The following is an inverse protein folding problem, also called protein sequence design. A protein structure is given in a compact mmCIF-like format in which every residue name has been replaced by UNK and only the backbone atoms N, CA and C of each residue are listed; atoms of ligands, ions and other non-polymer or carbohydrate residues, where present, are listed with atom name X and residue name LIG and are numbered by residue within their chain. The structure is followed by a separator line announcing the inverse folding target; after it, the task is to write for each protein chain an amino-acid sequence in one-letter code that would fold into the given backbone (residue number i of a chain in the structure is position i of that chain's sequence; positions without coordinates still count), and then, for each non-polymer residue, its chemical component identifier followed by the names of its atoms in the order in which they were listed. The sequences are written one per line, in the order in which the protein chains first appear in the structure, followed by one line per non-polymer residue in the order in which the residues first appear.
data_IF_409878868884
#
_entry.id   IF_409878868884
#
_cell.length_a   1.000
_cell.length_b   1.000
_cell.length_c   1.000
_cell.angle_alpha   90.00
_cell.angle_beta   90.00
_cell.angle_gamma   90.00
#
_symmetry.space_group_name_H-M   'P 1'
#
loop_
_entity.id
_entity.type
_entity.pdbx_description
1 polymer ?
#
# COMPACT_ATOMS: atom_id res chain seq x y z
N UNK A 1 14.59 16.95 -24.82
CA UNK A 1 13.45 17.03 -24.34
C UNK A 1 13.69 18.01 -23.32
N UNK A 2 12.89 18.68 -22.88
CA UNK A 2 13.52 19.34 -20.96
C UNK A 2 12.57 18.39 -20.50
N UNK A 3 13.49 17.58 -19.34
CA UNK A 3 12.74 16.67 -18.44
C UNK A 3 11.94 17.79 -17.46
N UNK A 4 10.99 17.38 -17.18
CA UNK A 4 9.82 18.11 -16.28
C UNK A 4 10.91 17.74 -14.77
N UNK A 5 10.83 18.97 -13.99
CA UNK A 5 11.75 18.81 -12.38
C UNK A 5 10.62 17.96 -11.92
N UNK A 6 11.00 17.14 -10.82
CA UNK A 6 10.43 16.02 -9.89
C UNK A 6 9.52 16.59 -9.28
N UNK A 7 8.29 15.99 -8.67
CA UNK A 7 7.14 16.84 -8.27
C UNK A 7 7.91 15.92 -6.43
N UNK A 8 8.10 16.36 -5.64
CA UNK A 8 8.27 15.89 -4.08
C UNK A 8 7.24 16.33 -3.10
N UNK A 9 6.26 15.23 -2.94
CA UNK A 9 4.97 15.33 -1.94
C UNK A 9 5.65 15.05 -0.74
N UNK A 10 5.64 15.90 0.64
CA UNK A 10 5.48 16.08 1.92
C UNK A 10 4.55 15.61 3.07
N UNK A 11 4.63 14.81 3.64
CA UNK A 11 3.47 14.20 4.55
C UNK A 11 4.50 14.14 6.30
N UNK A 12 4.28 15.56 6.85
CA UNK A 12 5.30 15.36 8.01
C UNK A 12 4.61 14.91 9.13
N UNK A 13 3.18 14.74 9.13
CA UNK A 13 2.04 14.84 10.35
C UNK A 13 0.93 14.22 9.40
N UNK A 14 0.85 12.74 9.35
CA UNK A 14 0.10 12.02 8.69
C UNK A 14 -0.88 11.13 9.29
N UNK A 15 -2.00 12.08 9.07
CA UNK A 15 -3.08 12.28 9.95
C UNK A 15 -4.43 10.45 9.17
N UNK A 16 -4.00 10.07 8.35
CA UNK A 16 -4.81 8.57 7.28
C UNK A 16 -3.74 8.49 6.39
N UNK A 17 -3.83 6.97 6.39
CA UNK A 17 -2.96 6.11 5.69
C UNK A 17 -3.62 5.18 5.41
N UNK A 18 -4.40 4.91 4.14
CA UNK A 18 -4.80 4.24 4.35
C UNK A 18 -4.82 2.94 2.45
N UNK A 19 -5.23 2.18 2.30
CA UNK A 19 -5.43 1.52 1.07
C UNK A 19 -6.86 0.88 0.21
N UNK A 20 -7.40 1.34 -0.60
CA UNK A 20 -8.40 1.07 -0.65
C UNK A 20 -8.38 0.07 -2.33
N UNK A 21 -9.56 -0.61 -2.65
CA UNK A 21 -9.82 -1.11 -4.46
C UNK A 21 -10.73 -0.86 -4.78
N UNK A 22 -11.26 -0.06 -5.92
CA UNK A 22 -12.26 -0.13 -6.81
C UNK A 22 -12.25 -0.99 -7.97
N UNK A 23 -14.06 -1.19 -8.07
CA UNK A 23 -14.37 -2.17 -8.87
C UNK A 23 -14.50 -3.55 -8.85
N UNK A 24 -15.17 -4.46 -9.43
CA UNK A 24 -15.47 -5.81 -8.80
C UNK A 24 -14.22 -6.78 -8.99
N UNK A 25 -14.35 -7.79 -8.17
CA UNK A 25 -13.19 -8.81 -7.90
C UNK A 25 -13.00 -9.45 -9.24
N UNK A 26 -11.32 -9.21 -9.27
CA UNK A 26 -10.73 -10.07 -10.84
C UNK A 26 -10.25 -8.45 -11.74
N UNK A 27 -11.03 -6.85 -11.57
CA UNK A 27 -10.85 -5.88 -12.54
C UNK A 27 -10.57 -5.19 -11.26
N UNK A 28 -10.04 -5.17 -9.94
CA UNK A 28 -10.03 -4.26 -9.21
C UNK A 28 -8.78 -3.64 -9.55
N UNK A 29 -9.22 -2.08 -9.12
CA UNK A 29 -7.94 -0.67 -9.05
C UNK A 29 -7.83 -0.59 -7.24
N UNK A 30 -6.48 -0.92 -7.40
CA UNK A 30 -5.99 -0.59 -5.94
C UNK A 30 -4.93 0.90 -5.50
N UNK A 31 -5.42 1.43 -4.66
CA UNK A 31 -5.41 2.89 -4.33
C UNK A 31 -4.89 2.91 -2.73
N UNK A 32 -4.03 4.26 -2.63
CA UNK A 32 -3.13 4.29 -1.61
C UNK A 32 -3.66 5.66 -1.52
N UNK A 33 -3.72 6.30 -0.48
CA UNK A 33 -3.84 7.51 0.16
C UNK A 33 -3.11 7.92 1.13
N UNK A 34 -2.39 8.86 1.46
CA UNK A 34 -1.87 9.77 2.82
C UNK A 34 -2.26 10.74 2.36
N UNK A 35 -2.98 11.21 3.83
CA UNK A 35 -3.89 12.54 4.11
C UNK A 35 -2.71 13.00 5.29
N UNK A 36 -2.16 14.34 5.21
CA UNK A 36 -1.96 15.02 6.75
C UNK A 36 -2.77 16.74 6.01
N UNK A 37 -2.27 17.69 6.57
CA UNK A 37 -2.60 19.17 6.96
C UNK A 37 -1.90 19.63 5.53
N UNK A 38 -1.27 19.34 5.04
CA UNK A 38 -0.33 19.40 3.94
C UNK A 38 -0.93 19.27 2.68
N UNK A 39 -1.94 18.27 2.73
CA UNK A 39 -2.58 17.62 1.81
C UNK A 39 -3.21 16.26 1.48
N UNK A 40 -3.66 16.04 0.44
CA UNK A 40 -4.24 14.18 0.38
C UNK A 40 -3.46 14.12 -1.08
N UNK A 41 -2.51 12.77 -0.90
CA UNK A 41 -1.93 12.15 -2.12
C UNK A 41 -2.67 10.51 -2.31
N UNK A 42 -3.16 9.92 -3.63
CA UNK A 42 -3.93 8.96 -4.20
C UNK A 42 -2.84 8.57 -5.42
N UNK A 43 -2.27 7.40 -5.08
CA UNK A 43 -1.29 6.52 -5.56
C UNK A 43 -2.08 5.48 -5.94
N UNK A 44 -1.87 5.15 -7.47
CA UNK A 44 -2.30 3.54 -7.73
C UNK A 44 -1.59 2.39 -7.62
N UNK A 45 -1.95 1.41 -7.03
CA UNK A 45 -0.38 0.61 -6.47
C UNK A 45 -1.03 -0.66 -7.14
N UNK A 46 -0.58 -1.85 -7.02
CA UNK A 46 -0.61 -3.16 -7.10
C UNK A 46 -0.95 -4.42 -6.32
N UNK A 47 -2.29 -5.39 -6.29
CA UNK A 47 -2.51 -5.76 -5.48
C UNK A 47 -1.22 -6.59 -4.47
N UNK A 48 0.11 -6.95 -5.35
CA UNK A 48 1.34 -7.51 -4.49
C UNK A 48 2.11 -6.31 -3.98
N UNK A 49 1.94 -4.83 -4.57
CA UNK A 49 2.46 -4.21 -3.57
C UNK A 49 1.89 -4.09 -2.92
N UNK A 50 1.09 -4.14 -2.33
CA UNK A 50 -0.05 -3.83 -1.50
C UNK A 50 0.19 -4.65 -0.16
N UNK A 51 0.40 -6.18 -0.85
CA UNK A 51 0.83 -7.07 0.20
C UNK A 51 2.41 -6.86 0.71
N UNK A 52 3.10 -6.74 0.22
CA UNK A 52 4.97 -6.33 0.36
C UNK A 52 4.74 -5.20 0.93
N UNK A 53 4.75 -4.01 0.87
CA UNK A 53 4.17 -3.15 1.85
C UNK A 53 3.56 -3.07 3.08
N UNK A 54 2.56 -4.14 3.30
CA UNK A 54 1.85 -4.67 4.27
C UNK A 54 3.09 -5.63 5.24
N UNK A 55 3.60 -6.38 4.65
CA UNK A 55 4.91 -7.18 5.10
C UNK A 55 5.83 -6.28 6.04
N UNK A 56 6.25 -5.39 5.28
CA UNK A 56 7.68 -4.91 5.03
C UNK A 56 7.22 -3.97 6.53
N UNK A 57 6.02 -3.13 6.47
CA UNK A 57 5.67 -2.25 7.39
C UNK A 57 5.66 -3.31 9.11
N UNK A 58 5.14 -4.58 8.84
CA UNK A 58 4.94 -5.24 10.25
C UNK A 58 6.50 -5.90 10.50
N UNK A 59 6.91 -6.32 9.40
CA UNK A 59 8.67 -6.57 9.65
C UNK A 59 8.89 -5.67 10.04
N UNK A 60 9.47 -4.72 10.12
CA UNK A 60 10.15 -3.11 10.90
C UNK A 60 9.88 -2.88 12.04
N UNK A 61 7.91 -2.83 12.29
CA UNK A 61 7.65 -2.69 13.51
C UNK A 61 7.97 -3.94 14.26
N UNK A 62 8.16 -5.21 14.19
CA UNK A 62 8.36 -5.79 14.52
C UNK A 62 10.16 -6.18 15.59
N UNK A 63 11.12 -5.95 14.39
CA UNK A 63 12.44 -5.82 14.11
C UNK A 63 12.70 -4.44 15.26
N UNK A 64 12.44 -3.12 15.09
CA UNK A 64 12.26 -1.84 16.04
C UNK A 64 12.00 -2.22 17.42
N UNK A 65 11.05 -3.02 17.73
CA UNK A 65 10.61 -3.86 18.85
C UNK A 65 11.58 -4.80 19.35
N UNK A 66 12.09 -5.51 19.07
CA UNK A 66 13.33 -6.20 19.33
C UNK A 66 14.28 -6.00 19.33
N UNK A 67 14.79 -4.61 18.56
CA UNK A 67 16.04 -3.94 18.71
C UNK A 67 16.08 -3.35 20.11
N UNK A 68 14.73 -2.23 20.53
CA UNK A 68 15.01 -1.40 21.48
C UNK A 68 14.23 0.07 21.21
N UNK A 69 15.12 0.43 19.84
CA UNK A 69 14.92 1.34 19.04
C UNK A 69 14.18 1.87 19.55
N UNK A 70 12.57 1.68 19.58
CA UNK A 70 11.62 2.94 20.25
C UNK A 70 11.35 2.96 21.44
N UNK A 71 11.09 3.94 22.17
CA UNK A 71 10.71 4.55 23.25
C UNK A 71 9.76 2.93 23.80
N UNK A 72 10.00 2.68 25.22
CA UNK A 72 9.08 1.76 25.71
C UNK A 72 7.24 1.87 25.44
N UNK A 73 6.56 0.89 25.07
CA UNK A 73 5.12 1.20 24.63
C UNK A 73 4.91 1.40 23.70
N UNK A 74 5.73 2.20 22.85
CA UNK A 74 5.38 2.80 21.34
C UNK A 74 4.93 1.75 20.68
N UNK A 75 5.80 0.84 20.62
CA UNK A 75 4.89 -0.44 19.43
C UNK A 75 3.97 -1.83 20.22
N UNK A 76 3.95 -1.45 21.44
CA UNK A 76 2.73 -2.06 21.82
C UNK A 76 1.53 -1.04 21.68
N UNK A 77 1.48 0.20 21.07
CA UNK A 77 0.03 0.74 20.95
C UNK A 77 -0.87 0.02 20.03
N UNK A 78 -2.11 0.29 20.23
CA UNK A 78 -3.27 -0.66 19.01
C UNK A 78 -3.26 0.08 18.20
N UNK A 79 -3.63 -0.70 17.28
CA UNK A 79 -4.13 -0.57 15.83
C UNK A 79 -4.98 0.52 15.76
N UNK A 80 -4.51 1.71 14.85
CA UNK A 80 -5.81 2.64 14.24
C UNK A 80 -6.52 2.34 13.25
N UNK A 81 -7.95 1.69 13.65
CA UNK A 81 -8.32 1.11 12.49
C UNK A 81 -9.19 2.15 12.02
N UNK A 82 -9.52 2.13 10.59
CA UNK A 82 -9.90 3.05 9.72
C UNK A 82 -10.87 2.70 8.47
N UNK A 83 -11.99 2.05 8.96
CA UNK A 83 -13.13 1.50 7.57
C UNK A 83 -13.87 2.50 6.74
N UNK A 84 -13.23 3.60 7.14
CA UNK A 84 -14.14 4.61 5.99
C UNK A 84 -13.42 4.89 4.20
N UNK A 85 -14.27 5.03 3.51
CA UNK A 85 -13.96 4.88 2.27
C UNK A 85 -12.59 6.04 1.81
N UNK A 86 -12.32 5.29 0.67
CA UNK A 86 -11.19 6.66 -0.17
C UNK A 86 -11.77 7.89 -0.51
N UNK A 87 -10.63 8.91 0.12
CA UNK A 87 -11.88 9.68 0.36
C UNK A 87 -11.72 10.67 -1.82
N UNK A 88 -12.83 11.11 -2.28
CA UNK A 88 -13.25 11.41 -3.41
C UNK A 88 -12.68 13.08 -3.81
N UNK A 89 -12.44 13.74 -5.46
CA UNK A 89 -12.02 12.72 -6.20
C UNK A 89 -11.00 11.79 -6.17
N UNK A 90 -11.21 10.83 -6.60
CA UNK A 90 -9.67 9.98 -6.62
C UNK A 90 -8.78 10.31 -8.18
N UNK A 91 -8.29 11.04 -8.10
CA UNK A 91 -6.69 11.84 -9.07
C UNK A 91 -5.71 11.31 -8.46
N UNK A 92 -5.14 10.30 -9.52
CA UNK A 92 -3.89 9.65 -8.81
C UNK A 92 -2.93 10.60 -9.59
N UNK A 93 -1.63 11.04 -8.60
CA UNK A 93 -0.61 11.44 -8.76
C UNK A 93 0.45 10.69 -9.61
N UNK A 94 0.24 9.57 -9.17
CA UNK A 94 1.02 8.85 -9.82
C UNK A 94 0.65 7.00 -9.42
N UNK A 95 1.38 6.16 -10.75
CA UNK A 95 1.89 4.86 -10.30
C UNK A 95 2.59 4.37 -9.88
N UNK A 96 2.47 3.88 -8.43
CA UNK A 96 3.91 3.06 -7.13
C UNK A 96 4.76 2.45 -8.22
N UNK A 97 6.09 2.50 -7.88
CA UNK A 97 7.02 2.47 -9.11
C UNK A 97 8.18 1.80 -7.41
N UNK A 98 8.61 2.24 -6.41
CA UNK A 98 9.02 1.36 -5.36
C UNK A 98 8.37 2.17 -4.30
N UNK A 99 8.56 1.22 -3.44
CA UNK A 99 8.39 1.54 -2.06
C UNK A 99 9.57 1.82 -1.16
N UNK A 100 9.73 2.46 0.08
CA UNK A 100 11.05 2.25 0.97
C UNK A 100 10.50 2.42 2.25
N UNK A 101 10.88 1.97 3.29
CA UNK A 101 10.53 2.23 4.67
C UNK A 101 11.99 2.61 5.35
N UNK A 102 12.22 3.40 6.04
CA UNK A 102 13.10 3.74 7.16
C UNK A 102 12.68 4.06 8.43
N UNK A 103 13.07 3.41 9.54
CA UNK A 103 12.61 4.00 11.21
C UNK A 103 13.67 5.27 10.94
N UNK A 104 12.84 6.39 11.29
CA UNK A 104 13.50 7.50 11.94
C UNK A 104 12.90 8.43 13.02
N UNK A 105 13.25 8.52 13.81
CA UNK A 105 12.64 9.53 15.09
C UNK A 105 11.54 8.93 15.30
N UNK A 106 11.43 7.80 16.37
CA UNK A 106 10.35 7.39 16.62
C UNK A 106 8.97 7.02 15.86
N UNK A 107 9.18 7.38 14.18
CA UNK A 107 8.35 7.25 13.67
C UNK A 107 8.87 6.01 12.00
N UNK A 108 8.17 5.95 10.99
CA UNK A 108 7.69 4.98 9.97
C UNK A 108 7.89 5.98 8.78
N UNK A 109 9.00 5.98 8.40
CA UNK A 109 9.48 7.17 7.17
C UNK A 109 9.10 6.00 5.61
N UNK A 110 8.08 6.83 5.11
CA UNK A 110 7.86 5.66 4.32
C UNK A 110 7.85 6.90 3.00
N UNK A 111 8.77 6.29 1.78
CA UNK A 111 8.94 6.90 0.50
C UNK A 111 8.67 5.77 -0.28
N UNK A 112 7.52 6.93 -1.43
CA UNK A 112 6.62 6.09 -2.64
C UNK A 112 7.33 6.91 -3.77
N UNK A 113 8.05 6.08 -4.79
CA UNK A 113 8.75 6.49 -6.39
C UNK A 113 7.67 5.93 -7.46
N UNK A 114 7.19 7.18 -7.95
CA UNK A 114 6.92 6.89 -9.12
C UNK A 114 7.14 5.68 -10.30
N UNK A 115 6.53 5.16 -11.02
CA UNK A 115 7.25 4.22 -11.76
C UNK A 115 8.57 4.85 -13.07
N UNK A 116 9.00 4.24 -13.31
CA UNK A 116 9.83 5.35 -14.07
C UNK A 116 10.50 4.12 -15.54
N UNK A 117 10.23 5.01 -16.52
CA UNK A 117 10.43 4.15 -18.00
C UNK A 117 12.12 3.37 -18.38
N UNK A 118 13.03 4.10 -17.37
CA UNK A 118 14.63 3.79 -16.87
C UNK A 118 14.81 2.86 -15.92
N UNK A 119 13.41 2.36 -15.14
CA UNK A 119 14.13 1.92 -14.00
C UNK A 119 14.83 2.69 -12.91
N UNK A 120 15.22 4.03 -13.03
CA UNK A 120 15.08 4.30 -12.20
C UNK A 120 14.85 5.05 -10.62
N UNK A 121 15.69 4.32 -9.91
CA UNK A 121 15.51 4.47 -8.35
C UNK A 121 16.34 5.64 -7.74
N UNK A 122 15.55 6.56 -7.48
CA UNK A 122 16.19 7.21 -7.09
C UNK A 122 15.16 8.42 -5.40
N UNK A 123 15.43 8.01 -4.32
CA UNK A 123 14.52 8.08 -3.18
C UNK A 123 14.99 9.14 -2.33
N UNK A 124 15.99 10.00 -3.08
CA UNK A 124 16.59 10.95 -2.19
C UNK A 124 15.93 11.97 -2.96
N UNK A 125 15.52 13.23 -2.18
CA UNK A 125 15.01 14.52 -2.80
C UNK A 125 15.56 15.15 -3.64
N UNK A 126 16.24 14.96 -5.08
CA UNK A 126 16.82 15.38 -5.79
C UNK A 126 15.94 16.23 -6.55
N UNK A 127 16.68 17.39 -7.05
CA UNK A 127 15.74 17.90 -8.36
C UNK A 127 15.17 17.10 -9.37
N UNK A 128 16.06 16.33 -10.02
CA UNK A 128 15.69 15.34 -11.03
C UNK A 128 15.12 13.83 -10.69
N UNK A 129 14.08 13.26 -11.37
CA UNK A 129 13.77 11.76 -10.95
C UNK A 129 12.24 11.62 -11.37
N UNK A 130 12.06 10.48 -10.94
CA UNK A 130 10.21 10.47 -10.81
C UNK A 130 9.95 10.90 -9.72
N UNK A 131 8.73 11.01 -9.59
CA UNK A 131 7.99 11.97 -8.52
C UNK A 131 7.67 10.87 -7.51
N UNK A 132 7.48 11.88 -5.94
CA UNK A 132 8.27 10.94 -5.12
C UNK A 132 7.55 11.54 -3.78
N UNK A 133 6.54 10.96 -2.72
CA UNK A 133 6.31 10.99 -2.09
C UNK A 133 6.90 10.32 -0.51
N UNK A 134 7.12 11.38 0.31
CA UNK A 134 7.73 11.16 1.42
C UNK A 134 6.92 11.72 2.58
N UNK A 135 6.52 10.34 3.81
CA UNK A 135 5.37 10.95 4.57
C UNK A 135 5.93 10.10 6.17
N UNK A 136 5.72 10.47 6.96
CA UNK A 136 6.19 10.07 8.39
C UNK A 136 4.83 9.62 9.05
N UNK A 137 4.65 8.14 9.42
CA UNK A 137 3.42 7.57 9.54
C UNK A 137 3.39 7.07 10.76
N UNK A 138 2.96 6.85 11.83
CA UNK A 138 2.57 6.89 13.25
C UNK A 138 2.68 5.42 13.28
N UNK A 139 2.75 4.72 14.36
CA UNK A 139 2.85 2.94 14.50
C UNK A 139 1.29 2.77 14.32
N UNK A 140 0.39 3.45 15.15
CA UNK A 140 -1.03 3.31 15.06
C UNK A 140 -1.62 3.49 13.59
N UNK A 141 -1.30 4.18 12.75
CA UNK A 141 -1.84 4.15 11.74
C UNK A 141 -1.32 3.27 10.87
N UNK A 142 0.27 2.95 11.01
CA UNK A 142 0.54 2.01 9.89
C UNK A 142 0.17 0.24 10.92
N UNK A 143 -0.23 0.50 11.63
CA UNK A 143 -0.70 -1.09 12.12
C UNK A 143 -2.43 -0.93 11.85
N UNK A 144 -2.90 -0.26 11.28
CA UNK A 144 -4.23 -0.18 10.84
C UNK A 144 -4.33 -0.15 9.23
N UNK A 145 -3.50 0.68 8.82
CA UNK A 145 -3.34 0.14 7.39
C UNK A 145 -3.21 -0.98 6.88
N UNK A 146 -2.11 -1.97 7.95
CA UNK A 146 -1.48 -3.34 7.90
C UNK A 146 -3.09 -4.39 7.77
N UNK A 147 -3.84 -4.07 8.83
CA UNK A 147 -4.94 -4.87 9.12
C UNK A 147 -5.98 -5.19 7.74
N UNK A 148 -5.77 -3.28 7.58
CA UNK A 148 -6.73 -3.01 6.20
C UNK A 148 -6.39 -3.69 5.05
N UNK A 149 -4.98 -3.44 4.73
CA UNK A 149 -4.33 -4.05 3.56
C UNK A 149 -4.47 -5.74 3.56
N UNK A 150 -4.39 -6.67 4.44
CA UNK A 150 -4.23 -7.65 4.77
C UNK A 150 -5.48 -8.61 4.20
N UNK A 151 -7.47 -7.65 5.02
CA UNK A 151 -8.03 -7.63 4.50
C UNK A 151 -8.73 -8.14 3.40
N UNK A 152 -8.15 -6.84 2.90
CA UNK A 152 -8.17 -5.96 1.21
C UNK A 152 -7.95 -6.96 0.32
N UNK A 153 -6.57 -7.40 0.63
CA UNK A 153 -5.69 -8.66 -0.44
C UNK A 153 -6.34 -10.33 -0.16
N UNK A 154 -6.67 -10.39 0.93
CA UNK A 154 -7.61 -11.64 1.27
C UNK A 154 -9.00 -11.87 0.59
N UNK A 155 -9.54 -10.74 0.44
CA UNK A 155 -10.73 -10.65 -0.09
C UNK A 155 -11.00 -10.75 -1.81
N UNK A 156 -10.35 -12.05 -1.65
CA UNK A 156 -9.97 -12.50 -3.17
C UNK A 156 -11.09 -13.13 -3.59
N UNK A 157 -11.34 -13.61 -5.33
CA UNK A 157 -12.49 -14.65 -5.31
C UNK A 157 -12.96 -15.77 -5.03
N UNK A 158 -14.21 -15.98 -4.61
CA UNK A 158 -14.51 -17.54 -3.80
C UNK A 158 -13.47 -18.09 -4.57
N UNK A 159 -13.18 -19.68 -3.86
CA UNK A 159 -12.76 -20.40 -4.28
C UNK A 159 -13.87 -21.23 -4.94
N UNK A 160 -13.71 -22.02 -5.86
CA UNK A 160 -14.34 -22.83 -6.72
C UNK A 160 -14.93 -24.13 -5.71
N UNK A 161 -16.15 -25.11 -5.17
CA UNK A 161 -16.01 -25.48 -4.23
C UNK A 161 -15.37 -26.86 -4.85
N UNK A 162 -15.51 -26.90 -6.22
CA UNK A 162 -15.22 -28.32 -7.01
C UNK A 162 -13.45 -28.38 -6.97
N UNK A 163 -12.91 -26.98 -7.65
CA UNK A 163 -11.43 -27.60 -7.99
C UNK A 163 -10.48 -26.27 -6.98
N UNK A 164 -11.23 -25.54 -6.03
CA UNK A 164 -10.46 -24.94 -5.66
C UNK A 164 -9.98 -23.66 -6.05
N UNK A 165 -9.92 -23.58 -7.80
CA UNK A 165 -9.49 -22.32 -8.31
C UNK A 165 -10.43 -20.89 -7.87
N UNK A 166 -9.79 -19.90 -8.30
CA UNK A 166 -10.38 -18.92 -7.69
C UNK A 166 -11.78 -18.25 -8.89
N UNK A 167 -12.80 -18.26 -8.63
CA UNK A 167 -13.73 -17.77 -9.35
C UNK A 167 -14.19 -16.50 -9.50
N UNK A 168 -14.90 -16.37 -10.67
CA UNK A 168 -15.24 -15.05 -11.08
C UNK A 168 -17.04 -14.84 -10.73
N UNK A 169 -17.14 -13.64 -11.16
CA UNK A 169 -19.08 -13.64 -10.48
C UNK A 169 -19.75 -14.78 -11.78
N UNK A 170 -18.97 -14.32 -12.76
CA UNK A 170 -19.43 -14.99 -14.17
C UNK A 170 -18.95 -16.80 -14.11
N UNK A 171 -18.41 -16.93 -13.42
CA UNK A 171 -18.08 -18.44 -13.19
C UNK A 171 -16.37 -18.60 -13.61
N UNK A 172 -16.15 -19.95 -13.81
CA UNK A 172 -15.05 -19.94 -14.65
C UNK A 172 -15.00 -21.64 -14.99
N UNK A 173 -14.74 -22.14 -16.36
CA UNK A 173 -14.20 -23.25 -16.90
C UNK A 173 -13.70 -24.21 -15.88
N UNK A 174 -14.68 -24.93 -15.41
CA UNK A 174 -13.90 -25.70 -13.78
C UNK A 174 -13.29 -26.88 -14.67
N UNK A 175 -12.06 -27.71 -14.53
CA UNK A 175 -11.59 -28.64 -15.08
C UNK A 175 -12.53 -30.00 -14.19
N UNK A 176 -12.75 -29.96 -13.22
CA UNK A 176 -13.79 -30.91 -12.49
C UNK A 176 -14.91 -31.09 -12.27
N UNK A 177 -15.88 -30.00 -12.96
CA UNK A 177 -17.02 -29.72 -13.20
C UNK A 177 -17.14 -30.12 -14.90
N UNK A 178 -16.15 -29.96 -15.78
CA UNK A 178 -16.47 -30.56 -17.48
C UNK A 178 -16.38 -31.63 -17.60
N UNK A 179 -16.07 -32.61 -16.63
CA UNK A 179 -16.25 -33.78 -17.07
C UNK A 179 -15.04 -34.88 -17.36
N UNK A 180 -13.68 -34.16 -16.88
CA UNK A 180 -12.66 -34.94 -16.74
C UNK A 180 -12.78 -35.69 -15.50
N UNK A 181 -13.52 -37.18 -16.15
CA UNK A 181 -13.39 -38.07 -15.11
C UNK A 181 -11.69 -39.00 -15.56
N UNK A 182 -11.18 -39.19 -14.59
CA UNK A 182 -9.97 -40.10 -14.56
C UNK A 182 -10.49 -41.33 -14.92
#
# INVERSE_FOLDING_TARGET
MAKMPRIVYRHNNTLRFIVSAIGEPGEREFFLQIKSPDGINTIAVEKEQVRALSEQISNLIAEVRRSGLAPKGDTSVAPKIDNEPIEFPIEKDFQLGVANLAWRNNQIELTLQAISSDDLILLDDLEDGPDLIISTIPIDLAKGFCLRANDLVNQGRPACPFCGLPMNQSGHLCPRANGYRR
#
